data_IF_348404295004
#
_entry.id   IF_348404295004
#
_cell.length_a   1.000
_cell.length_b   1.000
_cell.length_c   1.000
_cell.angle_alpha   90.00
_cell.angle_beta   90.00
_cell.angle_gamma   90.00
#
_symmetry.space_group_name_H-M   'P 1'
#
loop_
_entity.id
_entity.type
_entity.pdbx_description
1 polymer ?
#
# COMPACT_ATOMS: atom_id res chain seq x y z
N UNK A 1 8.13 -10.73 -9.57
CA UNK A 1 7.80 -10.00 -8.46
C UNK A 1 6.59 -10.81 -8.49
N UNK A 2 5.98 -11.48 -7.31
CA UNK A 2 4.85 -11.64 -7.19
C UNK A 2 3.68 -11.06 -6.31
N UNK A 3 2.82 -10.95 -6.61
CA UNK A 3 1.67 -10.18 -6.00
C UNK A 3 0.89 -11.06 -5.31
N UNK A 4 0.46 -11.31 -4.14
CA UNK A 4 -0.36 -12.22 -3.56
C UNK A 4 -1.18 -11.06 -2.50
N UNK A 5 -2.52 -11.24 -3.04
CA UNK A 5 -3.94 -10.86 -2.18
C UNK A 5 -3.69 -11.37 -0.62
N UNK A 6 -3.76 -10.70 0.33
CA UNK A 6 -3.88 -11.41 1.95
C UNK A 6 -4.65 -10.80 2.56
N UNK A 7 -5.70 -12.17 3.31
CA UNK A 7 -6.39 -11.23 4.58
C UNK A 7 -6.12 -11.74 5.73
N UNK A 8 -5.90 -9.90 6.26
CA UNK A 8 -4.90 -10.03 7.85
C UNK A 8 -4.94 -8.77 8.43
N UNK A 9 -4.15 -8.47 9.26
CA UNK A 9 -3.46 -7.22 9.96
C UNK A 9 -2.04 -7.44 9.15
N UNK A 10 -1.95 -6.22 8.95
CA UNK A 10 -0.77 -5.81 8.12
C UNK A 10 0.34 -5.68 9.07
N UNK A 11 -0.08 -4.86 10.64
CA UNK A 11 0.90 -4.22 11.76
C UNK A 11 1.25 -5.99 11.99
N UNK A 12 0.75 -7.19 11.91
CA UNK A 12 1.70 -8.38 12.38
C UNK A 12 2.53 -9.52 11.60
N UNK A 13 2.57 -8.21 10.53
CA UNK A 13 3.43 -9.05 9.39
C UNK A 13 4.62 -9.23 9.42
N UNK A 14 5.79 -10.04 9.45
CA UNK A 14 7.05 -10.00 9.38
C UNK A 14 7.73 -10.20 7.80
N UNK A 15 7.72 -8.65 7.21
CA UNK A 15 7.97 -8.61 5.84
C UNK A 15 9.22 -7.58 6.35
N UNK A 16 10.10 -7.17 4.81
CA UNK A 16 10.83 -6.22 4.92
C UNK A 16 10.27 -4.94 4.71
N UNK A 17 8.65 -4.81 4.71
CA UNK A 17 8.59 -3.42 5.11
C UNK A 17 6.60 -3.56 5.05
N UNK A 18 6.11 -2.74 5.85
CA UNK A 18 4.86 -2.54 5.53
C UNK A 18 4.86 -1.02 5.16
N UNK A 19 3.72 -0.73 4.41
CA UNK A 19 3.80 0.62 3.71
C UNK A 19 2.10 1.36 4.43
N UNK A 20 2.85 2.53 4.87
CA UNK A 20 1.57 3.07 5.60
C UNK A 20 0.88 4.35 4.87
N UNK A 21 -0.58 4.12 4.75
CA UNK A 21 -1.15 5.46 4.14
C UNK A 21 -1.30 6.65 4.87
N UNK A 22 -0.49 7.91 4.12
CA UNK A 22 0.05 8.83 4.90
C UNK A 22 -0.79 10.14 4.08
N UNK A 23 -0.73 11.58 5.37
CA UNK A 23 -1.25 12.50 4.45
C UNK A 23 0.03 13.39 4.05
N UNK A 24 0.01 14.77 3.68
CA UNK A 24 1.37 15.20 3.68
C UNK A 24 2.03 15.58 4.35
N UNK A 25 1.52 15.61 5.87
CA UNK A 25 2.29 16.29 6.95
C UNK A 25 2.75 14.84 7.85
N UNK A 26 2.39 13.82 7.35
CA UNK A 26 2.83 12.81 8.16
C UNK A 26 1.91 12.39 9.42
N UNK A 27 0.95 12.56 9.73
CA UNK A 27 0.36 12.85 10.80
C UNK A 27 -0.51 11.43 11.21
N UNK A 28 -0.74 10.84 11.93
CA UNK A 28 -1.30 9.46 12.33
C UNK A 28 -2.74 9.84 11.99
N UNK A 29 -3.03 8.79 10.91
CA UNK A 29 -4.35 9.01 10.55
C UNK A 29 -5.28 8.37 11.31
N UNK A 30 -6.06 7.39 10.15
CA UNK A 30 -7.12 6.27 10.91
C UNK A 30 -7.13 4.89 10.28
N UNK A 31 -7.22 3.79 10.77
CA UNK A 31 -7.87 2.96 9.81
C UNK A 31 -6.61 2.17 10.05
N UNK A 32 -5.78 1.89 8.43
CA UNK A 32 -4.52 0.87 9.21
C UNK A 32 -3.43 2.09 9.20
N UNK A 33 -3.52 3.29 8.85
CA UNK A 33 -2.53 4.64 9.55
C UNK A 33 -2.42 4.52 11.07
N UNK A 34 -3.71 4.69 11.78
CA UNK A 34 -4.08 4.26 13.33
C UNK A 34 -3.45 2.83 13.68
N UNK A 35 -3.55 1.86 13.59
CA UNK A 35 -3.20 0.61 13.49
C UNK A 35 -1.81 0.59 13.62
N UNK A 36 -0.83 0.87 12.33
CA UNK A 36 0.50 1.38 12.23
C UNK A 36 1.20 2.14 13.07
N UNK A 37 0.49 3.35 13.47
CA UNK A 37 1.33 3.86 14.95
C UNK A 37 1.42 3.37 15.92
N UNK A 38 -0.28 2.56 16.21
CA UNK A 38 -0.25 1.97 17.30
C UNK A 38 0.56 1.32 17.89
N UNK A 39 0.63 0.11 16.61
CA UNK A 39 2.10 -1.19 17.05
C UNK A 39 3.21 -0.59 17.11
N UNK A 40 3.76 0.58 16.23
CA UNK A 40 4.87 0.46 15.86
C UNK A 40 5.61 2.01 17.24
N UNK A 41 4.81 2.43 18.11
CA UNK A 41 4.79 3.15 18.95
C UNK A 41 4.42 4.55 18.48
N UNK A 42 3.55 4.77 19.13
CA UNK A 42 3.25 6.89 18.56
C UNK A 42 3.97 7.54 18.65
N UNK A 43 4.65 7.75 20.01
CA UNK A 43 5.23 8.84 20.18
C UNK A 43 6.47 9.14 19.06
N UNK A 44 7.20 7.95 19.32
CA UNK A 44 8.83 7.64 18.44
C UNK A 44 8.72 7.79 17.03
N UNK A 45 7.42 7.23 16.39
CA UNK A 45 6.78 7.25 15.37
C UNK A 45 6.75 8.37 14.93
N UNK A 46 5.70 9.16 15.43
CA UNK A 46 5.12 10.94 15.53
C UNK A 46 6.54 11.50 15.36
N UNK A 47 7.23 11.39 15.55
CA UNK A 47 8.65 12.35 16.10
C UNK A 47 9.53 12.25 14.95
N UNK A 48 9.60 11.01 14.41
CA UNK A 48 10.42 10.87 13.22
C UNK A 48 9.75 11.04 11.83
N UNK A 49 8.59 10.94 11.76
CA UNK A 49 7.56 11.56 10.65
C UNK A 49 7.26 13.50 10.80
N UNK A 50 7.78 13.61 12.00
CA UNK A 50 7.79 15.39 12.16
C UNK A 50 9.01 16.06 11.55
N UNK A 51 9.98 14.99 11.73
CA UNK A 51 11.24 15.94 10.77
C UNK A 51 11.64 15.35 9.59
N UNK A 52 10.48 14.78 8.98
CA UNK A 52 10.25 14.64 7.54
C UNK A 52 9.63 14.75 6.65
N UNK A 53 8.55 15.21 7.31
CA UNK A 53 7.11 16.10 6.71
C UNK A 53 7.71 17.67 6.43
N UNK A 54 7.41 18.50 5.25
CA UNK A 54 5.62 17.65 4.42
C UNK A 54 6.47 17.00 3.43
N UNK A 55 5.60 15.67 2.73
CA UNK A 55 6.24 14.96 1.48
C UNK A 55 4.63 14.97 0.80
N UNK A 56 4.90 15.02 -0.62
CA UNK A 56 4.11 15.59 -1.44
C UNK A 56 3.29 14.21 -1.69
N UNK A 57 2.40 14.59 -2.30
CA UNK A 57 1.27 13.45 -2.44
C UNK A 57 1.53 12.64 -3.99
N UNK A 58 1.43 11.79 -3.96
CA UNK A 58 1.80 10.54 -4.98
C UNK A 58 3.62 9.82 -4.69
N UNK A 59 4.32 11.20 -3.40
CA UNK A 59 5.68 9.93 -2.60
C UNK A 59 5.73 9.49 -1.73
N UNK A 60 6.75 8.72 -1.52
CA UNK A 60 6.97 7.49 0.02
C UNK A 60 8.51 8.37 0.63
N UNK A 61 7.93 8.00 1.52
CA UNK A 61 9.26 8.20 2.61
C UNK A 61 9.83 7.06 3.52
N UNK A 62 10.43 6.07 3.83
CA UNK A 62 10.66 5.21 4.30
C UNK A 62 11.08 5.83 6.12
N UNK A 63 10.92 5.00 7.00
CA UNK A 63 11.29 5.12 8.69
C UNK A 63 11.72 3.81 9.01
N UNK A 64 12.31 3.29 10.18
CA UNK A 64 12.00 2.04 10.51
C UNK A 64 11.05 1.54 11.09
N UNK A 65 10.82 0.29 11.11
CA UNK A 65 9.58 -0.34 11.97
C UNK A 65 9.31 -0.33 13.03
N UNK A 66 10.41 0.27 13.67
CA UNK A 66 9.78 0.17 15.57
C UNK A 66 9.41 -0.83 16.11
N UNK A 67 8.62 -0.88 16.94
CA UNK A 67 8.23 -2.16 17.37
C UNK A 67 7.13 -3.07 16.34
N UNK A 68 7.16 -2.86 15.24
CA UNK A 68 6.25 -3.92 14.49
C UNK A 68 7.38 -4.54 14.07
N UNK A 69 6.76 -5.97 13.28
CA UNK A 69 7.48 -7.09 12.92
C UNK A 69 8.83 -6.45 12.28
N UNK A 70 7.82 -6.03 11.20
CA UNK A 70 8.62 -5.38 9.97
C UNK A 70 10.14 -4.40 9.99
N UNK A 71 10.96 -4.60 9.05
CA UNK A 71 12.04 -3.88 9.25
C UNK A 71 11.99 -2.05 9.17
N UNK A 72 10.84 -2.13 8.25
CA UNK A 72 10.75 -0.66 7.95
C UNK A 72 9.70 -0.64 7.72
N UNK A 73 8.87 0.82 7.82
CA UNK A 73 7.35 1.34 7.81
C UNK A 73 7.72 2.63 6.48
N UNK A 74 7.20 2.21 5.56
CA UNK A 74 7.29 3.11 3.97
C UNK A 74 5.91 4.11 4.64
N UNK A 75 6.15 5.48 4.11
CA UNK A 75 4.77 5.96 4.27
C UNK A 75 4.40 7.19 2.77
N UNK A 76 3.39 6.32 2.29
CA UNK A 76 3.06 6.33 0.91
C UNK A 76 1.69 7.60 1.06
N UNK A 77 2.63 8.76 0.83
CA UNK A 77 1.25 9.83 0.37
C UNK A 77 0.20 9.92 -0.45
N UNK A 78 -0.88 9.62 0.18
CA UNK A 78 -2.08 9.27 -0.83
C UNK A 78 -3.12 10.47 -1.48
N UNK A 79 -3.54 10.37 -2.62
CA UNK A 79 -4.38 11.55 -2.94
C UNK A 79 -5.53 11.28 -2.04
N UNK A 80 -6.57 12.22 -1.55
CA UNK A 80 -8.38 12.47 -1.49
C UNK A 80 -8.66 12.38 -2.44
N UNK A 81 -9.83 11.68 -3.20
CA UNK A 81 -10.60 11.68 -4.17
C UNK A 81 -11.14 13.21 -4.05
N UNK A 82 -11.62 13.80 -5.10
CA UNK A 82 -12.24 15.09 -5.38
C UNK A 82 -12.52 14.87 -7.10
N UNK A 83 -13.49 13.80 -6.96
CA UNK A 83 -14.04 13.52 -8.06
C UNK A 83 -13.41 13.13 -9.69
N UNK A 84 -12.31 12.83 -9.43
CA UNK A 84 -11.61 12.46 -10.58
C UNK A 84 -10.87 13.22 -11.89
N UNK A 85 -10.97 14.54 -11.43
CA UNK A 85 -10.71 15.47 -12.04
C UNK A 85 -8.98 16.34 -11.84
N UNK A 86 -8.82 15.63 -10.98
CA UNK A 86 -7.41 16.25 -10.10
C UNK A 86 -6.06 15.56 -10.31
N UNK A 87 -6.25 14.26 -11.31
CA UNK A 87 -4.90 13.42 -11.53
C UNK A 87 -4.97 12.32 -10.17
N UNK A 88 -5.66 12.35 -9.44
CA UNK A 88 -5.93 11.57 -8.40
C UNK A 88 -5.69 9.94 -8.53
N UNK A 89 -6.10 9.40 -9.65
CA UNK A 89 -5.64 8.13 -9.87
C UNK A 89 -4.11 8.06 -10.28
N UNK A 90 -3.63 9.03 -10.70
CA UNK A 90 -1.75 8.78 -11.51
C UNK A 90 -1.34 9.25 -10.04
N UNK A 91 -1.85 10.14 -9.23
CA UNK A 91 -0.95 10.12 -7.95
C UNK A 91 -1.42 8.84 -6.73
N UNK A 92 -1.73 8.56 -6.87
CA UNK A 92 -2.37 7.10 -6.33
C UNK A 92 -1.14 5.67 -6.68
N UNK A 93 -1.63 5.69 -8.34
CA UNK A 93 -0.18 5.05 -8.97
C UNK A 93 1.32 5.32 -8.38
N UNK A 94 1.66 6.71 -8.44
CA UNK A 94 2.37 7.14 -8.42
C UNK A 94 2.90 6.84 -6.45
N UNK A 95 2.22 6.48 -5.18
CA UNK A 95 2.39 6.43 -4.33
C UNK A 95 3.00 4.66 -3.94
N UNK A 96 2.14 4.02 -4.81
CA UNK A 96 2.38 2.64 -4.89
C UNK A 96 4.46 2.33 -5.57
N UNK A 97 3.92 3.25 -6.90
CA UNK A 97 5.46 3.19 -7.17
C UNK A 97 6.75 3.68 -6.43
N UNK A 98 6.63 4.58 -6.09
CA UNK A 98 7.42 5.11 -5.43
C UNK A 98 7.71 4.43 -4.18
N UNK A 99 6.91 3.87 -3.48
CA UNK A 99 6.81 2.32 -2.21
C UNK A 99 7.50 1.46 -2.67
N UNK A 100 6.91 1.50 -4.17
CA UNK A 100 8.02 -0.31 -4.72
C UNK A 100 9.64 -0.21 -5.07
N UNK A 101 10.31 1.18 -5.74
CA UNK A 101 11.47 1.79 -5.48
C UNK A 101 12.20 1.88 -4.49
N UNK A 102 11.32 2.51 -3.55
CA UNK A 102 11.91 1.85 -1.89
C UNK A 102 12.02 1.07 -1.03
N UNK A 103 11.30 -0.05 -1.30
CA UNK A 103 11.30 -1.35 -1.03
C UNK A 103 12.53 -1.78 -1.70
N UNK A 104 12.38 -1.98 -2.95
CA UNK A 104 13.64 -2.42 -4.07
C UNK A 104 15.36 -2.07 -3.52
N UNK A 105 15.45 -0.30 -3.23
CA UNK A 105 16.20 0.16 -2.91
C UNK A 105 16.85 -0.06 -1.93
N UNK A 106 16.14 -0.35 -0.44
CA UNK A 106 16.52 -1.17 0.74
C UNK A 106 16.70 -2.64 1.08
N UNK A 107 16.87 -3.03 -0.38
CA UNK A 107 16.88 -4.61 -0.83
C UNK A 107 16.35 -5.40 -0.20
N UNK A 108 15.06 -5.40 0.26
CA UNK A 108 14.51 -6.12 1.29
C UNK A 108 13.52 -6.94 0.12
N UNK A 109 12.89 -8.44 0.25
CA UNK A 109 12.63 -9.61 0.02
C UNK A 109 11.14 -9.12 0.04
N UNK A 110 10.43 -9.06 0.79
CA UNK A 110 8.84 -8.81 0.86
C UNK A 110 8.38 -7.06 1.29
N UNK A 111 7.32 -6.85 0.60
CA UNK A 111 6.49 -5.24 1.00
C UNK A 111 5.29 -5.74 0.94
N UNK A 112 4.65 -5.36 2.27
CA UNK A 112 2.77 -5.41 2.02
C UNK A 112 1.97 -3.60 2.33
N UNK A 113 1.55 -3.73 1.28
CA UNK A 113 0.71 -2.77 1.29
C UNK A 113 -0.82 -2.91 1.92
N UNK A 114 -1.46 -2.05 2.73
CA UNK A 114 -3.12 -1.82 3.05
C UNK A 114 -3.51 -1.47 1.45
N UNK A 115 -4.83 -1.55 1.33
CA UNK A 115 -5.87 -1.05 0.29
C UNK A 115 -5.54 0.59 -0.07
N UNK A 116 -4.34 1.18 -0.63
CA UNK A 116 -4.19 2.47 -0.26
C UNK A 116 -4.98 3.13 -1.08
N UNK A 117 -6.02 4.44 -0.27
CA UNK A 117 -6.86 5.23 -0.47
C UNK A 117 -8.11 4.82 -0.41
N UNK A 118 -8.45 3.38 -0.27
CA UNK A 118 -9.56 2.59 -0.31
C UNK A 118 -10.77 2.57 0.74
N UNK A 119 -10.31 3.91 1.97
CA UNK A 119 -10.85 4.37 2.99
C UNK A 119 -11.64 5.64 2.84
N UNK A 120 -10.79 6.40 4.13
CA UNK A 120 -11.56 7.65 4.80
C UNK A 120 -10.95 8.96 3.40
N UNK A 121 -9.74 8.40 2.39
CA UNK A 121 -9.52 9.39 0.99
C UNK A 121 -10.50 8.98 -0.02
N UNK A 122 -11.65 8.24 0.12
CA UNK A 122 -13.29 8.28 -0.51
C UNK A 122 -12.56 7.89 -2.42
N UNK A 123 -11.47 7.18 -2.06
CA UNK A 123 -11.26 6.46 -3.42
C UNK A 123 -12.61 4.82 -3.24
N UNK A 124 -13.66 4.74 -4.35
CA UNK A 124 -13.89 3.59 -4.95
C UNK A 124 -13.09 2.15 -4.77
N UNK A 125 -13.25 1.55 -3.49
CA UNK A 125 -12.28 0.47 -3.46
C UNK A 125 -12.05 -0.65 -4.72
N UNK A 126 -13.04 -0.57 -5.50
CA UNK A 126 -12.63 -1.24 -6.96
C UNK A 126 -11.77 -0.35 -7.40
N UNK A 127 -11.54 0.73 -8.10
CA UNK A 127 -11.00 1.28 -8.80
C UNK A 127 -9.52 1.77 -7.95
N UNK A 128 -9.36 1.67 -6.08
CA UNK A 128 -8.25 1.71 -5.72
C UNK A 128 -7.49 0.31 -5.96
N UNK A 129 -8.22 -0.77 -6.02
CA UNK A 129 -7.61 -1.95 -6.32
C UNK A 129 -6.79 -2.21 -7.39
N UNK A 130 -7.60 -1.97 -8.71
CA UNK A 130 -7.61 -2.05 -10.53
C UNK A 130 -5.84 -1.09 -9.92
N UNK A 131 -6.03 0.14 -9.57
CA UNK A 131 -4.58 0.90 -9.80
C UNK A 131 -3.78 0.73 -8.66
N UNK A 132 -4.12 -0.27 -7.69
CA UNK A 132 -3.00 -1.15 -6.81
C UNK A 132 -2.23 -2.10 -7.83
N UNK A 133 -2.86 -3.28 -8.18
CA UNK A 133 -2.98 -4.69 -9.01
C UNK A 133 -1.81 -3.99 -10.14
N UNK A 134 -2.51 -3.10 -10.82
CA UNK A 134 -1.87 -2.30 -12.24
C UNK A 134 -0.43 -2.15 -12.55
N UNK A 135 -0.32 -0.93 -11.44
CA UNK A 135 1.09 -0.36 -10.51
C UNK A 135 2.02 -1.28 -10.19
N UNK A 136 1.21 -2.60 -9.17
CA UNK A 136 2.39 -3.37 -8.89
C UNK A 136 2.93 -4.87 -9.58
N UNK A 137 1.76 -4.93 -10.58
CA UNK A 137 2.46 -6.01 -11.96
C UNK A 137 3.00 -5.33 -13.18
N UNK A 138 3.06 -4.20 -12.98
CA UNK A 138 3.67 -3.52 -14.45
C UNK A 138 5.35 -2.74 -13.52
N UNK A 139 5.89 -3.25 -12.26
CA UNK A 139 6.68 -2.59 -11.73
C UNK A 139 7.84 -4.09 -11.87
N UNK A 140 8.84 -3.34 -12.41
CA UNK A 140 9.97 -4.46 -12.49
C UNK A 140 11.08 -4.26 -11.48
N UNK A 141 11.16 -4.93 -10.52
CA UNK A 141 12.08 -4.88 -9.22
C UNK A 141 13.71 -4.79 -10.18
N UNK A 142 14.42 -4.29 -9.92
CA UNK A 142 16.51 -4.32 -9.83
C UNK A 142 17.23 -4.84 -9.17
N UNK A 143 16.36 -5.27 -7.76
CA UNK A 143 16.93 -5.73 -6.34
C UNK A 143 16.73 -6.48 -5.93
N UNK A 144 15.94 -7.05 -4.65
CA UNK A 144 15.82 -8.45 -4.01
C UNK A 144 14.47 -8.53 -3.81
N UNK A 145 13.42 -7.38 -4.42
CA UNK A 145 12.09 -7.38 -4.37
C UNK A 145 10.87 -8.72 -4.99
N UNK A 146 11.12 -9.63 -4.04
CA UNK A 146 10.50 -11.03 -4.76
C UNK A 146 8.63 -11.20 -4.68
N UNK A 147 8.25 -10.88 -3.17
CA UNK A 147 7.01 -10.31 -2.81
C UNK A 147 6.31 -9.55 -2.57
N UNK A 148 5.09 -8.85 -2.97
CA UNK A 148 3.73 -7.90 -2.97
C UNK A 148 2.98 -9.16 -1.94
N UNK A 149 2.79 -7.99 -0.60
CA UNK A 149 1.31 -8.35 -0.14
C UNK A 149 0.52 -7.58 -0.16
N UNK A 150 -0.75 -7.51 -0.51
CA UNK A 150 -2.05 -6.83 -0.91
C UNK A 150 -3.05 -7.14 0.25
N UNK A 151 -2.77 -6.75 1.58
CA UNK A 151 -3.51 -7.12 2.73
C UNK A 151 -4.77 -6.39 2.82
N UNK A 152 -6.01 -7.38 2.67
CA UNK A 152 -7.46 -6.61 3.20
C UNK A 152 -7.49 -7.20 4.79
N UNK A 153 -8.39 -5.71 5.05
CA UNK A 153 -8.39 -6.06 6.46
C UNK A 153 -9.91 -6.42 7.06
N UNK A 154 -10.66 -5.45 6.15
CA UNK A 154 -12.37 -5.62 6.51
C UNK A 154 -13.07 -6.67 5.66
N UNK A 155 -14.05 -7.14 5.88
CA UNK A 155 -14.91 -8.21 5.53
C UNK A 155 -15.88 -7.37 3.84
N UNK A 156 -15.87 -6.07 4.12
CA UNK A 156 -16.62 -5.43 2.80
C UNK A 156 -15.71 -5.71 1.83
N UNK A 157 -14.18 -5.16 2.06
CA UNK A 157 -13.19 -5.24 0.75
C UNK A 157 -12.79 -6.81 0.56
N UNK A 158 -12.88 -8.01 1.42
CA UNK A 158 -13.02 -8.86 0.59
C UNK A 158 -14.09 -9.62 -0.38
N UNK A 159 -15.14 -9.33 0.49
CA UNK A 159 -16.09 -9.46 -0.40
C UNK A 159 -16.32 -9.13 -1.48
N UNK A 160 -15.61 -7.46 -1.46
CA UNK A 160 -15.80 -7.22 -3.37
C UNK A 160 -14.81 -7.50 -4.16
N UNK A 161 -13.73 -8.25 -3.69
CA UNK A 161 -12.17 -8.81 -4.57
C UNK A 161 -12.79 -9.65 -4.68
N UNK A 162 -13.45 -10.84 -3.87
CA UNK A 162 -14.12 -11.87 -4.11
C UNK A 162 -15.29 -11.95 -5.46
N UNK A 163 -15.94 -10.75 -5.72
CA UNK A 163 -16.90 -10.70 -6.68
C UNK A 163 -16.35 -10.37 -7.84
N UNK A 164 -14.72 -9.19 -7.93
CA UNK A 164 -13.96 -9.11 -8.92
C UNK A 164 -13.46 -10.58 -9.61
N UNK A 165 -13.26 -11.12 -9.10
CA UNK A 165 -12.51 -12.86 -9.41
C UNK A 165 -11.29 -12.75 -8.75
N UNK A 166 -10.78 -12.15 -7.67
CA UNK A 166 -9.58 -12.36 -6.78
C UNK A 166 -9.33 -13.40 -6.33
N UNK A 167 -8.43 -13.73 -6.38
CA UNK A 167 -8.29 -14.97 -4.87
C UNK A 167 -7.78 -14.58 -4.12
N UNK A 168 -8.09 -14.68 -2.94
CA UNK A 168 -7.63 -14.11 -1.18
C UNK A 168 -7.18 -15.12 -0.94
N UNK A 169 -5.87 -15.15 -0.38
CA UNK A 169 -4.95 -16.21 0.35
C UNK A 169 -5.23 -15.54 2.09
N UNK A 170 -5.36 -16.79 2.43
CA UNK A 170 -4.38 -16.84 4.03
C UNK A 170 -3.73 -16.45 4.51
N UNK A 171 -3.75 -15.85 5.30
CA UNK A 171 -1.89 -15.30 5.74
C UNK A 171 -0.98 -16.36 5.65
N UNK A 172 0.27 -16.39 5.06
CA UNK A 172 1.00 -17.67 5.15
C UNK A 172 1.29 -17.46 6.80
N UNK A 173 1.84 -18.41 7.16
CA UNK A 173 2.54 -18.85 8.66
C UNK A 173 3.97 -18.26 8.90
N UNK A 174 4.38 -18.58 7.44
CA UNK A 174 5.82 -17.86 7.69
C UNK A 174 6.10 -16.48 7.53
N UNK A 175 5.19 -15.52 7.89
CA UNK A 175 4.79 -14.01 7.54
C UNK A 175 4.29 -13.71 8.74
N UNK A 176 3.50 -14.93 9.28
CA UNK A 176 3.20 -14.53 10.87
C UNK A 176 4.10 -14.96 11.84
N UNK A 177 5.12 -14.55 11.98
CA UNK A 177 5.80 -14.16 13.14
C UNK A 177 5.22 -14.06 14.37
N UNK A 178 5.49 -15.47 15.86
CA UNK A 178 5.34 -14.83 16.75
C UNK A 178 6.49 -14.23 17.51
N UNK A 179 6.11 -13.28 18.03
CA UNK A 179 6.95 -12.02 18.79
C UNK A 179 7.59 -12.53 19.72
N UNK A 180 8.72 -12.56 18.90
CA UNK A 180 10.46 -12.66 20.08
C UNK A 180 10.22 -11.22 20.84
N UNK A 181 10.38 -11.91 22.26
CA UNK A 181 9.93 -11.01 23.37
C UNK A 181 11.47 -10.18 23.12
N UNK A 182 11.27 -8.93 23.21
CA UNK A 182 12.36 -8.14 23.20
C UNK A 182 13.48 -7.70 22.50
N UNK A 183 13.78 -6.75 21.56
CA UNK A 183 14.35 -5.72 21.90
C UNK A 183 14.06 -4.20 21.68
N UNK A 184 13.99 -3.21 22.49
CA UNK A 184 14.02 -2.25 22.02
C UNK A 184 14.73 -1.76 21.64
N UNK A 185 15.23 -1.53 20.31
CA UNK A 185 16.50 -1.18 19.54
C UNK A 185 16.18 0.40 19.62
N UNK A 186 16.34 0.59 20.76
CA UNK A 186 16.79 2.65 20.41
C UNK A 186 17.60 2.44 19.44
N UNK A 187 17.12 3.15 18.31
CA UNK A 187 17.85 3.09 16.72
C UNK A 187 18.77 4.11 17.48
N UNK A 188 20.45 3.47 17.44
CA UNK A 188 21.70 4.26 16.84
C UNK A 188 21.28 5.46 15.88
N UNK A 189 21.41 6.54 16.26
CA UNK A 189 22.13 7.65 14.87
C UNK A 189 22.17 7.53 13.64
N UNK A 190 22.87 5.96 13.42
CA UNK A 190 23.65 5.73 12.24
C UNK A 190 22.50 5.22 11.21
N UNK A 191 21.46 3.99 11.64
CA UNK A 191 20.59 3.34 10.65
C UNK A 191 19.58 4.47 10.12
N UNK A 192 18.96 5.98 10.82
CA UNK A 192 18.54 6.87 10.58
C UNK A 192 19.14 7.55 8.94
N UNK A 193 20.42 7.77 9.35
CA UNK A 193 21.27 8.11 7.81
C UNK A 193 20.93 7.11 6.52
N UNK A 194 21.22 5.74 7.31
CA UNK A 194 20.83 4.82 5.55
C UNK A 194 19.38 4.82 4.93
N UNK A 195 18.62 5.17 6.03
CA UNK A 195 16.88 5.09 5.80
C UNK A 195 16.95 6.65 4.46
N UNK A 196 17.29 7.72 4.97
CA UNK A 196 17.79 8.68 4.07
C UNK A 196 18.13 8.61 2.95
N UNK A 197 19.05 7.70 2.81
CA UNK A 197 19.67 7.94 1.71
C UNK A 197 18.84 6.94 0.86
N UNK A 198 18.35 5.82 1.35
CA UNK A 198 17.36 5.52 -0.07
C UNK A 198 16.33 6.65 -0.19
N UNK A 199 15.94 7.41 0.68
CA UNK A 199 14.55 8.35 -0.14
C UNK A 199 15.28 9.24 -1.06
N UNK A 200 16.79 9.43 -0.55
CA UNK A 200 17.35 10.40 -1.98
C UNK A 200 17.31 9.66 -3.41
N UNK A 201 17.66 8.40 -2.71
CA UNK A 201 17.71 7.51 -4.50
C UNK A 201 16.72 7.38 -5.83
N UNK A 202 14.98 7.89 -4.66
CA UNK A 202 13.78 7.90 -5.47
C UNK A 202 13.88 9.03 -5.77
N UNK A 203 15.01 10.08 -6.55
CA UNK A 203 14.76 11.22 -6.75
C UNK A 203 15.20 11.52 -8.90
N UNK A 204 13.82 10.83 -9.01
CA UNK A 204 13.59 11.07 -10.39
C UNK A 204 12.10 11.15 -10.85
N UNK A 205 11.56 11.69 -12.05
CA UNK A 205 10.17 12.00 -11.89
C UNK A 205 9.26 10.70 -11.94
N UNK A 206 8.71 10.18 -10.64
CA UNK A 206 8.04 9.54 -10.42
C UNK A 206 6.76 9.62 -10.80
N UNK A 207 6.27 10.84 -10.60
CA UNK A 207 4.73 11.62 -10.97
C UNK A 207 4.33 11.71 -12.93
N UNK A 208 6.15 11.54 -13.02
CA UNK A 208 6.00 11.45 -15.01
C UNK A 208 5.82 10.32 -15.48
N UNK A 209 6.40 9.76 -14.58
CA UNK A 209 5.89 8.05 -15.01
C UNK A 209 4.98 7.49 -14.70
N UNK A 210 4.09 7.80 -13.53
CA UNK A 210 3.28 7.16 -12.89
C UNK A 210 1.89 7.91 -14.21
N UNK A 211 2.09 9.04 -13.95
CA UNK A 211 1.33 9.92 -15.47
C UNK A 211 1.32 9.40 -16.78
N UNK A 212 2.79 8.88 -17.09
CA UNK A 212 2.84 8.01 -18.47
C UNK A 212 1.85 6.75 -18.41
N UNK A 213 2.05 5.75 -17.33
CA UNK A 213 1.53 4.23 -17.06
C UNK A 213 -0.20 4.72 -16.92
N UNK A 214 -0.33 5.90 -16.59
CA UNK A 214 -1.90 6.43 -16.10
C UNK A 214 -2.52 6.41 -17.66
N UNK A 215 -1.52 7.36 -18.11
CA UNK A 215 -2.24 7.43 -19.61
C UNK A 215 -2.58 6.54 -20.55
N UNK A 216 -1.04 5.67 -20.72
CA UNK A 216 -1.41 4.41 -21.63
C UNK A 216 -2.64 4.02 -21.25
N UNK A 217 -2.57 3.48 -20.17
CA UNK A 217 -3.75 2.22 -19.32
C UNK A 217 -5.19 2.89 -18.86
N UNK A 218 -5.65 4.29 -19.30
CA UNK A 218 -6.60 4.69 -18.59
C UNK A 218 -8.07 3.98 -18.64
N UNK A 219 -8.21 4.26 -20.13
CA UNK A 219 -9.06 4.30 -20.72
C UNK A 219 -9.63 2.17 -20.81
N UNK A 220 -8.70 1.51 -20.89
CA UNK A 220 -8.42 0.02 -20.46
C UNK A 220 -8.77 -0.29 -19.44
N UNK A 221 -7.94 0.43 -17.82
CA UNK A 221 -8.44 0.61 -16.61
C UNK A 221 -9.90 0.74 -16.30
N UNK A 222 -10.24 1.77 -16.64
CA UNK A 222 -11.61 2.00 -16.41
C UNK A 222 -12.73 1.32 -17.10
N UNK A 223 -12.28 0.98 -18.73
CA UNK A 223 -13.43 0.01 -19.40
C UNK A 223 -13.65 -1.50 -18.51
N UNK A 224 -12.45 -2.22 -18.17
CA UNK A 224 -12.06 -3.16 -17.47
C UNK A 224 -12.89 -2.93 -15.95
N UNK A 225 -12.94 -1.82 -15.55
CA UNK A 225 -13.80 -1.36 -14.50
C UNK A 225 -15.16 -1.39 -14.25
N UNK A 226 -15.78 -0.84 -15.38
CA UNK A 226 -16.77 -0.66 -15.61
C UNK A 226 -17.82 -1.82 -15.77
N UNK A 227 -16.86 -2.88 -17.19
CA UNK A 227 -17.43 -4.34 -17.54
C UNK A 227 -17.84 -5.22 -16.25
N UNK A 228 -16.43 -5.21 -15.36
CA UNK A 228 -16.35 -6.48 -14.49
C UNK A 228 -17.60 -5.80 -13.44
N UNK A 229 -17.82 -4.41 -13.08
CA UNK A 229 -18.89 -3.79 -12.56
C UNK A 229 -20.74 -4.08 -12.76
N UNK A 230 -20.71 -4.02 -14.32
CA UNK A 230 -22.09 -4.92 -15.39
C UNK A 230 -22.13 -6.40 -14.90
N UNK A 231 -20.99 -7.45 -15.32
CA UNK A 231 -21.12 -8.40 -14.99
C UNK A 231 -20.89 -8.76 -13.52
N UNK A 232 -20.50 -8.41 -12.31
CA UNK A 232 -21.00 -8.79 -11.37
C UNK A 232 -22.54 -8.34 -11.23
N UNK A 233 -23.08 -7.29 -11.21
CA UNK A 233 -24.35 -7.02 -11.12
C UNK A 233 -25.21 -8.09 -11.85
N UNK A 234 -25.08 -8.47 -12.97
CA UNK A 234 -25.31 -9.56 -13.73
C UNK A 234 -25.47 -10.74 -12.94
N UNK A 235 -24.58 -11.21 -12.59
CA UNK A 235 -24.24 -12.62 -11.49
C UNK A 235 -25.32 -12.20 -10.51
N UNK A 236 -25.25 -11.48 -9.90
CA UNK A 236 -25.84 -10.92 -8.39
C UNK A 236 -26.96 -11.29 -8.78
N UNK A 237 -28.35 -10.89 -10.11
CA UNK A 237 -29.26 -10.57 -10.45
C UNK A 237 -29.56 -12.11 -10.99
N UNK A 238 -29.07 -12.65 -11.40
CA UNK A 238 -28.79 -14.27 -12.30
C UNK A 238 -29.28 -15.09 -10.67
N UNK A 239 -28.24 -15.33 -9.12
CA UNK A 239 -28.61 -15.55 -8.37
C UNK A 239 -29.87 -15.77 -7.16
N UNK A 240 -30.52 -13.77 -7.62
CA UNK A 240 -31.31 -14.01 -6.76
C UNK A 240 -32.69 -14.55 -7.38
N UNK A 241 -32.49 -14.81 -8.65
CA UNK A 241 -34.31 -15.05 -9.27
C UNK A 241 -34.23 -16.99 -9.14
N UNK A 242 -33.06 -17.57 -8.52
CA UNK A 242 -32.88 -19.04 -8.47
C UNK A 242 -32.99 -19.59 -6.75
N UNK A 243 -34.06 -18.42 -6.15
CA UNK A 243 -34.13 -18.25 -4.39
C UNK A 243 -35.98 -17.89 -4.41
N UNK A 244 -36.32 -18.35 -5.47
CA UNK A 244 -37.98 -18.33 -5.57
C UNK A 244 -38.21 -19.33 -5.95
#
# INVERSE_FOLDING_TARGET
MELITIKGDITSLNVGAVVLPANTQLRRGSGASEAIFQKAGVKELQKACEALAPVEVGSAIPTSGFDLPAEYIIHAVVPKWQGGEQNEYALLSAAYLSSLMIADSLKIESVAFPLLAAGNNGFDPRVAYFVAKNTVENFEPSNNLKKVYLTIYSKTAEALLLTLGEDIAETPAEVLVPVKAGKHHAMAAKGAVAVKGAAAAVAGDVVGVAKKLWDEHKEEIVRIGIRMAFEAGKRALIKGKDKE
#
